data_IF_070975046488
#
_entry.id   IF_070975046488
#
_cell.length_a   1.000
_cell.length_b   1.000
_cell.length_c   1.000
_cell.angle_alpha   90.00
_cell.angle_beta   90.00
_cell.angle_gamma   90.00
#
_symmetry.space_group_name_H-M   'P 1'
#
loop_
_entity.id
_entity.type
_entity.pdbx_description
1 polymer ?
#
# COMPACT_ATOMS: atom_id res chain seq x y z
N UNK A 1 -34.70 4.59 -4.96
CA UNK A 1 -34.80 4.39 -3.69
C UNK A 1 -33.14 3.89 -3.12
N UNK A 2 -32.35 3.52 -2.53
CA UNK A 2 -31.67 2.84 -1.78
C UNK A 2 -31.36 1.54 -2.66
N UNK A 3 -32.20 0.48 -2.68
CA UNK A 3 -32.34 -0.91 -2.80
C UNK A 3 -32.40 -0.88 -4.53
N UNK A 4 -32.25 0.30 -5.06
CA UNK A 4 -32.43 0.61 -6.75
C UNK A 4 -30.88 1.22 -6.97
N UNK A 5 -29.85 1.35 -6.06
CA UNK A 5 -28.65 2.51 -6.34
C UNK A 5 -27.74 1.07 -6.82
N UNK A 6 -26.61 1.16 -7.69
CA UNK A 6 -25.49 0.27 -8.31
C UNK A 6 -24.55 0.85 -7.53
N UNK A 7 -23.56 0.26 -6.94
CA UNK A 7 -22.19 0.99 -5.98
C UNK A 7 -21.38 -0.17 -6.57
N UNK A 8 -20.19 0.78 -7.08
CA UNK A 8 -18.80 0.39 -6.93
C UNK A 8 -18.01 1.08 -6.61
N UNK A 9 -16.68 0.58 -6.58
CA UNK A 9 -15.55 1.03 -6.16
C UNK A 9 -14.46 1.40 -7.36
N UNK A 10 -13.79 2.82 -7.66
CA UNK A 10 -12.94 3.18 -8.61
C UNK A 10 -11.80 3.20 -7.74
N UNK A 11 -11.40 2.12 -7.80
CA UNK A 11 -9.72 2.07 -7.95
C UNK A 11 -8.89 2.15 -9.73
N UNK A 12 -8.11 3.41 -9.68
CA UNK A 12 -7.41 3.99 -10.95
C UNK A 12 -6.20 4.59 -9.80
N UNK A 13 -5.77 4.48 -9.04
CA UNK A 13 -5.79 5.22 -7.78
C UNK A 13 -4.10 4.46 -7.26
N UNK A 14 -3.20 5.31 -7.63
CA UNK A 14 -1.74 5.07 -7.59
C UNK A 14 -1.51 5.92 -6.15
N UNK A 15 -1.15 6.06 -5.08
CA UNK A 15 -0.36 6.22 -4.14
C UNK A 15 1.15 6.86 -4.54
N UNK A 16 1.56 5.75 -5.58
CA UNK A 16 2.53 6.15 -6.34
C UNK A 16 2.20 6.35 -7.36
N UNK A 17 3.40 7.46 -8.43
CA UNK A 17 3.24 7.22 -9.92
C UNK A 17 4.15 6.07 -10.20
N UNK A 18 5.57 6.18 -9.34
CA UNK A 18 6.64 5.06 -9.27
C UNK A 18 6.45 4.71 -8.09
N UNK A 19 6.76 3.73 -7.66
CA UNK A 19 6.71 2.40 -8.43
C UNK A 19 5.03 2.04 -8.83
N UNK A 20 4.92 1.40 -10.10
CA UNK A 20 3.75 1.06 -10.44
C UNK A 20 2.90 0.09 -9.57
N UNK A 21 1.98 0.17 -9.51
CA UNK A 21 1.19 -1.52 -8.36
C UNK A 21 1.11 -2.45 -9.39
N UNK A 22 1.15 -3.89 -9.19
CA UNK A 22 1.44 -4.92 -9.86
C UNK A 22 0.38 -5.80 -9.60
N UNK A 23 0.28 -5.52 -8.42
CA UNK A 23 -0.65 -6.48 -7.51
C UNK A 23 -1.77 -5.69 -6.53
N UNK A 24 -2.83 -5.88 -5.79
CA UNK A 24 -3.62 -5.41 -4.85
C UNK A 24 -4.92 -5.61 -4.89
N UNK A 25 -5.87 -5.42 -4.30
CA UNK A 25 -7.13 -5.15 -3.75
C UNK A 25 -7.24 -4.38 -2.83
N UNK A 26 -8.40 -3.35 -2.66
CA UNK A 26 -8.96 -2.81 -2.18
C UNK A 26 -10.62 -3.19 -1.44
N UNK A 27 -10.67 -3.49 -0.39
CA UNK A 27 -12.05 -4.29 0.39
C UNK A 27 -12.99 -3.05 1.15
N UNK A 28 -13.85 -2.54 0.40
CA UNK A 28 -14.67 -1.39 1.49
C UNK A 28 -15.93 -1.96 2.02
N UNK A 29 -16.67 -1.58 2.81
CA UNK A 29 -17.80 -1.75 3.78
C UNK A 29 -18.11 -0.38 3.78
N UNK A 30 -19.74 -0.16 2.80
CA UNK A 30 -20.54 0.75 3.09
C UNK A 30 -21.47 0.37 4.21
N UNK A 31 -21.95 1.80 5.07
CA UNK A 31 -23.10 1.11 5.94
C UNK A 31 -24.25 2.46 5.75
N UNK A 32 -25.45 2.12 5.35
CA UNK A 32 -26.60 3.17 4.99
C UNK A 32 -27.17 3.26 6.30
N UNK A 33 -27.59 4.58 7.05
CA UNK A 33 -28.54 4.69 8.09
C UNK A 33 -29.24 5.64 7.72
N UNK A 34 -30.68 5.85 8.52
CA UNK A 34 -31.46 7.03 8.17
C UNK A 34 -30.99 8.23 9.63
N UNK A 35 -31.43 9.21 8.22
CA UNK A 35 -31.06 10.81 8.82
C UNK A 35 -31.83 10.96 10.27
N UNK A 36 -33.31 10.39 10.37
CA UNK A 36 -33.66 10.57 11.23
C UNK A 36 -33.49 10.21 12.47
N UNK A 37 -32.49 9.09 12.59
CA UNK A 37 -32.38 8.67 13.85
C UNK A 37 -33.07 6.81 13.62
N UNK A 38 -34.13 6.45 13.08
CA UNK A 38 -34.70 5.46 12.99
C UNK A 38 -34.06 4.07 12.76
N UNK A 39 -34.30 2.97 13.41
CA UNK A 39 -33.32 2.09 13.61
C UNK A 39 -33.15 1.42 12.51
N UNK A 40 -32.20 0.43 12.10
CA UNK A 40 -31.84 -0.46 11.12
C UNK A 40 -30.79 0.45 10.51
N UNK A 41 -30.10 -0.68 9.37
CA UNK A 41 -29.21 -0.43 8.82
C UNK A 41 -28.92 -1.27 7.34
N UNK A 42 -28.51 -0.58 6.46
CA UNK A 42 -27.84 -1.02 4.76
C UNK A 42 -26.94 -1.69 5.01
N UNK A 43 -26.30 -2.71 4.55
CA UNK A 43 -24.38 -2.76 4.17
C UNK A 43 -24.31 -2.95 2.78
N UNK A 44 -23.13 -2.68 2.31
CA UNK A 44 -22.69 -2.84 0.93
C UNK A 44 -21.48 -3.17 0.98
N UNK A 45 -20.66 -4.22 0.77
CA UNK A 45 -19.25 -5.10 0.85
C UNK A 45 -18.91 -5.03 -0.58
N UNK A 46 -18.01 -3.82 -0.96
CA UNK A 46 -17.25 -3.71 -2.63
C UNK A 46 -16.03 -4.40 -2.54
N UNK A 47 -15.46 -4.02 -3.50
CA UNK A 47 -13.99 -4.78 -3.81
C UNK A 47 -13.58 -4.31 -5.05
N UNK A 48 -12.69 -3.86 -5.70
CA UNK A 48 -11.62 -3.54 -6.56
C UNK A 48 -10.66 -4.09 -6.71
N UNK A 49 -9.93 -5.00 -7.85
CA UNK A 49 -8.04 -4.59 -7.84
C UNK A 49 -7.60 -3.22 -8.10
N UNK A 50 -6.58 -3.32 -7.44
CA UNK A 50 -5.78 -2.03 -7.35
C UNK A 50 -4.64 -1.96 -8.86
N UNK A 51 -4.80 -2.53 -9.44
CA UNK A 51 -3.75 -2.73 -10.83
C UNK A 51 -4.77 -2.83 -12.04
N UNK A 52 -5.75 -3.22 -11.82
CA UNK A 52 -6.99 -3.31 -13.03
C UNK A 52 -7.98 -2.64 -12.48
N UNK A 53 -8.77 -2.12 -13.91
CA UNK A 53 -9.80 -1.14 -13.49
C UNK A 53 -11.28 -1.63 -13.59
N UNK A 54 -12.02 -2.45 -12.68
CA UNK A 54 -13.10 -3.22 -12.52
C UNK A 54 -14.26 -2.23 -12.47
N UNK A 55 -15.14 -2.51 -13.18
CA UNK A 55 -16.31 -2.21 -12.54
C UNK A 55 -17.46 -3.04 -11.94
N UNK A 56 -17.08 -3.78 -10.97
CA UNK A 56 -17.87 -4.61 -10.45
C UNK A 56 -19.05 -4.05 -9.55
N UNK A 57 -20.37 -3.85 -10.03
CA UNK A 57 -21.15 -4.05 -9.36
C UNK A 57 -21.55 -4.49 -8.26
N UNK A 58 -21.98 -3.78 -7.09
CA UNK A 58 -22.43 -4.15 -5.75
C UNK A 58 -23.89 -3.47 -5.31
N UNK A 59 -24.84 -4.05 -4.28
CA UNK A 59 -25.86 -3.15 -4.11
C UNK A 59 -25.76 -3.43 -2.59
N UNK A 60 -26.58 -2.55 -1.70
CA UNK A 60 -26.68 -2.95 -0.27
C UNK A 60 -27.78 -3.95 -0.20
N UNK A 61 -27.71 -4.54 1.53
CA UNK A 61 -28.47 -5.18 1.71
C UNK A 61 -28.99 -5.00 3.51
N UNK A 62 -29.76 -5.23 3.50
CA UNK A 62 -30.39 -5.26 5.03
C UNK A 62 -31.46 -4.96 5.49
N UNK A 63 -31.76 -3.79 6.56
CA UNK A 63 -33.02 -3.47 6.83
C UNK A 63 -34.10 -3.07 5.31
N UNK A 64 -35.92 -3.37 5.81
CA UNK A 64 -36.34 -2.71 4.61
C UNK A 64 -36.48 -1.90 4.66
N UNK A 65 -36.73 -1.01 5.70
CA UNK A 65 -37.26 0.44 5.52
C UNK A 65 -35.84 1.37 5.14
N UNK A 66 -34.75 1.39 5.52
CA UNK A 66 -33.61 1.34 4.92
C UNK A 66 -33.82 0.97 3.49
N UNK A 67 -33.56 0.33 2.86
CA UNK A 67 -33.74 -0.44 1.68
C UNK A 67 -34.55 0.56 1.04
N UNK A 68 -35.67 0.84 1.42
CA UNK A 68 -37.03 1.60 0.99
C UNK A 68 -36.61 3.09 1.04
N UNK A 69 -35.65 3.58 1.84
CA UNK A 69 -35.24 5.01 2.24
C UNK A 69 -35.16 6.01 0.87
N UNK A 70 -35.43 7.61 0.86
CA UNK A 70 -34.37 7.68 -0.28
C UNK A 70 -33.22 8.03 -0.40
N UNK A 71 -32.05 8.52 -1.38
CA UNK A 71 -30.89 8.10 -1.40
C UNK A 71 -30.16 9.27 -0.61
N UNK A 72 -31.58 10.59 -0.55
CA UNK A 72 -31.13 11.80 0.04
C UNK A 72 -31.38 11.82 1.71
N UNK A 73 -32.27 10.77 1.57
CA UNK A 73 -32.58 10.43 3.45
C UNK A 73 -31.46 9.74 4.02
N UNK A 74 -30.59 9.20 3.66
CA UNK A 74 -29.16 8.44 4.37
C UNK A 74 -27.97 8.89 4.90
N UNK A 75 -27.57 8.50 5.58
CA UNK A 75 -26.18 8.80 6.46
C UNK A 75 -25.57 7.46 5.95
N UNK A 76 -24.56 7.78 4.80
CA UNK A 76 -23.14 6.93 4.59
C UNK A 76 -21.83 7.29 5.60
N UNK A 77 -21.72 5.65 6.10
CA UNK A 77 -20.24 5.53 6.60
C UNK A 77 -19.74 4.55 5.70
N UNK A 78 -18.37 4.78 5.54
CA UNK A 78 -17.57 4.10 4.25
C UNK A 78 -16.35 3.98 5.09
N UNK A 79 -15.83 2.53 5.42
CA UNK A 79 -14.30 1.90 5.38
C UNK A 79 -13.56 1.11 4.75
N UNK A 80 -12.75 1.37 4.41
CA UNK A 80 -11.62 0.74 3.76
C UNK A 80 -10.68 0.29 3.77
N UNK A 81 -9.81 -0.69 3.56
CA UNK A 81 -8.77 -1.54 3.82
C UNK A 81 -8.10 -2.19 2.55
N UNK A 82 -6.86 -1.59 2.45
CA UNK A 82 -6.39 -2.53 1.29
C UNK A 82 -5.32 -3.65 1.48
N UNK A 83 -5.38 -4.57 0.73
CA UNK A 83 -4.03 -5.78 0.88
C UNK A 83 -3.77 -6.50 -0.21
N UNK A 84 -2.68 -7.56 -0.27
CA UNK A 84 -2.09 -7.89 -1.44
C UNK A 84 -1.13 -7.09 -2.00
N UNK A 85 -0.87 -5.66 -1.91
CA UNK A 85 -0.35 -4.31 -2.48
C UNK A 85 1.25 -5.43 -2.91
N UNK A 86 1.42 -5.16 -4.31
CA UNK A 86 2.81 -4.99 -4.54
C UNK A 86 3.34 -4.09 -5.71
N UNK A 87 4.38 -3.23 -5.87
CA UNK A 87 4.98 -2.80 -6.69
C UNK A 87 6.08 -2.79 -7.44
N UNK A 88 5.95 -3.06 -8.69
CA UNK A 88 7.51 -2.51 -9.37
C UNK A 88 8.22 -1.09 -10.44
N UNK A 89 9.41 -1.17 -10.58
CA UNK A 89 9.73 -0.11 -11.35
C UNK A 89 10.62 -0.70 -11.82
N UNK A 90 11.38 -0.12 -13.35
CA UNK A 90 12.38 -0.30 -13.91
C UNK A 90 13.25 0.51 -13.35
N UNK A 91 14.46 0.27 -13.05
CA UNK A 91 15.87 0.82 -12.38
C UNK A 91 16.38 1.94 -12.89
N UNK A 92 15.66 2.42 -14.30
CA UNK A 92 16.16 3.82 -14.46
C UNK A 92 14.77 4.40 -14.41
N UNK A 93 13.71 4.25 -13.81
CA UNK A 93 12.68 4.97 -13.29
C UNK A 93 12.91 5.53 -11.77
N UNK A 94 12.84 6.84 -12.25
CA UNK A 94 12.61 7.69 -10.79
C UNK A 94 11.67 7.41 -9.83
N UNK A 95 11.56 7.71 -8.78
CA UNK A 95 10.41 7.29 -7.67
C UNK A 95 9.58 8.67 -7.77
N UNK A 96 8.03 8.37 -7.56
CA UNK A 96 7.59 9.35 -8.55
C UNK A 96 6.19 9.57 -7.21
N UNK A 97 6.03 10.24 -6.80
CA UNK A 97 4.94 10.46 -5.54
C UNK A 97 3.76 10.90 -6.62
N UNK A 98 2.14 10.56 -6.46
CA UNK A 98 0.61 11.29 -6.45
C UNK A 98 0.49 12.61 -6.08
N UNK A 99 0.71 13.42 -6.70
CA UNK A 99 0.81 14.75 -5.95
C UNK A 99 -0.82 15.03 -6.32
N UNK A 100 -1.66 14.71 -7.02
CA UNK A 100 -3.05 15.15 -6.45
C UNK A 100 -3.95 13.68 -6.13
N UNK A 101 -3.97 14.21 -4.90
CA UNK A 101 -4.67 12.86 -3.62
C UNK A 101 -5.98 12.64 -4.16
N UNK A 102 -6.98 13.05 -5.14
CA UNK A 102 -7.71 12.34 -6.07
C UNK A 102 -7.55 11.15 -6.64
N UNK A 103 -6.30 11.15 -7.11
CA UNK A 103 -5.78 10.57 -8.30
C UNK A 103 -4.96 9.26 -7.28
N UNK A 104 -5.04 9.25 -5.95
CA UNK A 104 -3.79 8.32 -4.87
C UNK A 104 -5.14 7.53 -4.37
N UNK A 105 -6.31 7.58 -4.16
CA UNK A 105 -7.48 7.07 -3.08
C UNK A 105 -8.51 6.41 -3.89
N UNK A 106 -8.62 5.38 -3.33
CA UNK A 106 -10.52 4.80 -4.36
C UNK A 106 -11.23 5.86 -4.07
N UNK A 107 -12.26 6.05 -5.18
CA UNK A 107 -13.82 6.63 -5.04
C UNK A 107 -14.79 5.70 -4.81
N UNK A 108 -15.93 5.68 -4.01
CA UNK A 108 -17.06 5.29 -4.04
C UNK A 108 -17.99 5.75 -5.36
N UNK A 109 -18.40 5.11 -5.85
CA UNK A 109 -19.45 6.29 -6.83
C UNK A 109 -20.81 4.83 -6.80
N UNK A 110 -22.03 6.00 -7.50
CA UNK A 110 -23.51 5.06 -7.53
C UNK A 110 -23.81 5.40 -8.79
N UNK A 111 -24.76 4.75 -9.34
CA UNK A 111 -25.48 5.10 -10.57
C UNK A 111 -26.83 5.16 -10.20
N UNK A 112 -27.46 5.83 -10.00
CA UNK A 112 -29.49 6.15 -9.65
C UNK A 112 -30.25 5.25 -11.02
N UNK A 113 -31.36 5.43 -10.85
CA UNK A 113 -32.45 5.23 -12.39
C UNK A 113 -32.57 5.58 -12.93
N UNK A 114 -32.19 7.14 -13.07
CA UNK A 114 -31.98 8.21 -14.43
C UNK A 114 -30.03 7.83 -15.08
N UNK A 115 -29.54 6.88 -14.41
CA UNK A 115 -28.44 6.81 -15.06
C UNK A 115 -27.29 7.46 -14.87
N UNK A 116 -27.73 8.48 -13.56
CA UNK A 116 -26.39 9.51 -13.39
C UNK A 116 -25.57 8.92 -12.39
N UNK A 117 -24.54 9.45 -12.47
CA UNK A 117 -23.12 8.85 -11.57
C UNK A 117 -22.61 9.62 -10.68
N UNK A 118 -23.50 9.31 -9.18
CA UNK A 118 -22.47 10.19 -8.22
C UNK A 118 -21.44 9.87 -7.36
N UNK A 119 -20.57 10.73 -6.68
CA UNK A 119 -19.63 10.00 -5.89
C UNK A 119 -20.23 10.07 -4.49
N UNK A 120 -20.19 8.98 -3.84
CA UNK A 120 -20.83 8.85 -2.18
C UNK A 120 -19.55 9.36 -1.11
N UNK A 121 -18.13 8.69 -1.46
CA UNK A 121 -17.27 8.26 -0.45
C UNK A 121 -16.32 9.37 -0.87
N UNK A 122 -15.52 10.21 -0.62
CA UNK A 122 -14.60 10.73 -0.53
C UNK A 122 -13.72 10.26 0.48
N UNK A 123 -12.29 10.19 -0.08
CA UNK A 123 -11.37 9.89 1.27
C UNK A 123 -10.31 10.99 1.29
N UNK A 124 -10.56 11.58 2.16
CA UNK A 124 -9.86 12.63 2.70
C UNK A 124 -8.36 12.52 2.70
N UNK A 125 -7.27 13.12 2.95
CA UNK A 125 -5.68 12.87 3.60
C UNK A 125 -5.90 12.69 4.94
N UNK A 126 -5.22 11.82 5.30
CA UNK A 126 -5.00 12.33 6.90
C UNK A 126 -4.07 13.48 7.10
N UNK A 127 -4.35 14.51 8.24
CA UNK A 127 -3.86 15.69 8.34
C UNK A 127 -2.53 15.70 8.15
N UNK A 128 -1.43 14.40 8.74
CA UNK A 128 -0.52 14.04 8.72
C UNK A 128 -0.02 13.33 7.38
N UNK A 129 -0.20 14.08 6.38
CA UNK A 129 0.06 13.81 4.88
C UNK A 129 1.57 13.04 4.72
N UNK A 130 1.27 11.59 4.42
CA UNK A 130 2.71 10.91 4.28
C UNK A 130 4.07 11.04 3.39
N UNK A 131 3.43 12.56 2.75
CA UNK A 131 4.31 12.85 1.35
C UNK A 131 5.81 12.47 2.00
N UNK A 132 6.10 13.08 2.60
CA UNK A 132 7.56 13.23 3.50
C UNK A 132 7.87 11.96 4.23
N UNK A 133 6.75 10.81 4.57
CA UNK A 133 7.36 10.13 5.67
C UNK A 133 7.43 8.83 4.62
N UNK A 134 6.69 8.78 3.74
CA UNK A 134 7.16 7.23 2.76
C UNK A 134 8.83 7.39 1.96
N UNK A 135 9.31 6.33 2.80
CA UNK A 135 10.88 6.26 2.21
C UNK A 135 10.82 5.14 1.34
N UNK A 136 11.34 5.55 -0.26
CA UNK A 136 11.49 4.49 -1.00
C UNK A 136 12.15 3.14 -0.71
N UNK A 137 11.40 2.14 -1.20
CA UNK A 137 10.93 0.86 -0.66
C UNK A 137 12.19 0.18 -0.98
N UNK A 138 12.86 0.79 -2.87
CA UNK A 138 14.22 -0.12 -3.09
C UNK A 138 15.34 0.44 -2.82
N UNK A 139 15.80 1.38 -1.79
CA UNK A 139 16.67 1.93 -1.26
C UNK A 139 16.90 1.50 0.27
N UNK A 140 16.84 0.23 0.75
CA UNK A 140 17.52 0.07 1.84
C UNK A 140 18.78 -0.26 1.85
N UNK A 141 19.72 1.17 2.12
CA UNK A 141 21.31 1.10 2.68
C UNK A 141 21.23 -0.08 3.12
N UNK A 142 21.79 -0.50 2.72
CA UNK A 142 22.76 -1.99 3.83
C UNK A 142 22.67 -0.94 5.49
N UNK A 143 21.99 -1.43 6.28
CA UNK A 143 22.30 -1.08 7.59
C UNK A 143 23.58 -0.86 7.98
N UNK A 144 24.41 0.01 7.55
CA UNK A 144 25.77 0.16 8.54
C UNK A 144 25.83 -0.16 9.91
N UNK A 145 25.67 -1.22 10.09
CA UNK A 145 25.35 -1.74 11.61
C UNK A 145 26.38 -3.50 11.71
N UNK A 146 26.73 -3.80 10.29
CA UNK A 146 28.02 -4.71 10.25
C UNK A 146 29.10 -3.91 9.94
N UNK A 147 29.48 -3.63 10.39
CA UNK A 147 30.97 -3.02 10.94
C UNK A 147 31.70 -4.27 11.11
N UNK A 148 32.31 -4.92 10.47
CA UNK A 148 33.30 -5.71 10.57
C UNK A 148 34.21 -5.89 11.69
N UNK A 149 34.07 -6.89 12.23
CA UNK A 149 34.42 -6.83 13.45
C UNK A 149 35.94 -8.33 12.40
N UNK A 150 36.21 -8.21 11.58
CA UNK A 150 37.69 -9.37 10.95
C UNK A 150 38.69 -8.13 11.42
N UNK A 151 39.15 -8.41 12.34
CA UNK A 151 40.38 -8.05 13.12
C UNK A 151 41.40 -8.27 12.08
N UNK A 152 41.79 -7.39 11.55
CA UNK A 152 42.89 -7.21 10.11
C UNK A 152 44.26 -7.82 11.06
N UNK A 153 44.56 -8.22 10.18
CA UNK A 153 45.81 -9.19 9.65
C UNK A 153 46.78 -8.57 9.71
N UNK A 154 47.92 -8.41 11.10
CA UNK A 154 48.99 -8.14 10.26
C UNK A 154 50.31 -8.56 11.13
N UNK A 155 51.67 -8.42 10.67
CA UNK A 155 52.40 -9.21 9.64
C UNK A 155 53.29 -10.33 10.30
N UNK A 156 53.54 -11.25 9.28
CA UNK A 156 54.71 -11.74 9.90
C UNK A 156 55.84 -10.99 9.76
N UNK A 157 57.04 -11.26 10.43
CA UNK A 157 59.11 -11.26 10.60
C UNK A 157 59.16 -10.06 11.62
N UNK A 158 59.50 -10.62 12.47
CA UNK A 158 61.01 -10.13 13.39
C UNK A 158 61.72 -11.87 13.31
N UNK A 159 62.92 -12.15 13.75
CA UNK A 159 63.79 -13.12 13.87
C UNK A 159 64.26 -13.45 15.15
N UNK A 160 64.55 -14.31 15.59
CA UNK A 160 64.84 -14.60 17.28
C UNK A 160 65.26 -16.39 16.98
N UNK A 161 66.20 -17.02 16.62
CA UNK A 161 66.55 -18.13 16.82
C UNK A 161 67.26 -17.78 18.28
N UNK A 162 67.38 -18.61 19.19
CA UNK A 162 68.22 -19.83 18.92
C UNK A 162 67.52 -20.62 20.45
N UNK A 163 67.26 -22.24 20.28
CA UNK A 163 68.45 -22.67 21.05
C UNK A 163 69.68 -23.55 20.32
N UNK A 164 70.96 -23.49 20.57
CA UNK A 164 72.23 -24.08 20.45
C UNK A 164 71.72 -25.69 19.82
N UNK A 165 72.90 -25.97 18.49
CA UNK A 165 74.05 -26.35 18.34
C UNK A 165 73.67 -27.36 17.20
N UNK A 166 74.57 -28.16 16.38
CA UNK A 166 75.87 -27.64 16.22
C UNK A 166 76.08 -27.31 14.69
N UNK A 167 77.65 -27.25 14.87
CA UNK A 167 78.57 -26.74 13.38
C UNK A 167 78.10 -27.42 12.03
N UNK A 168 78.44 -27.25 10.96
CA UNK A 168 79.96 -26.67 10.44
C UNK A 168 80.03 -28.22 9.59
N UNK A 169 80.43 -28.49 7.95
CA UNK A 169 80.57 -27.24 7.40
C UNK A 169 80.42 -28.11 5.73
N UNK A 170 80.76 -27.07 4.98
CA UNK A 170 81.36 -27.02 3.62
C UNK A 170 81.60 -28.07 2.83
N UNK A 171 81.23 -28.28 1.67
CA UNK A 171 81.82 -28.04 -0.13
C UNK A 171 81.32 -28.23 -1.16
N UNK A 172 81.34 -28.00 -2.32
CA UNK A 172 80.96 -28.37 -3.37
C UNK A 172 81.98 -29.60 -3.99
N UNK A 173 81.70 -30.43 -4.38
CA UNK A 173 82.56 -30.98 -5.88
C UNK A 173 81.63 -32.37 -5.90
#
# INVERSE_FOLDING_TARGET
MLKDGMFWVRAQNRIFRVPHVITGKYYCKMVAKRKDGAPGEAIANLYTDAAVVNHKIHWFQGDQNVMESSITDLVYTATCKGAGFSWERKPDEKFEWESEWANGVPSIEMQDKCHWIHNVAFWTPPDDNPNDKFKDPAVMRPTSAESANQKQSAPHDNPDNLPWKRKADSNNQ
#
